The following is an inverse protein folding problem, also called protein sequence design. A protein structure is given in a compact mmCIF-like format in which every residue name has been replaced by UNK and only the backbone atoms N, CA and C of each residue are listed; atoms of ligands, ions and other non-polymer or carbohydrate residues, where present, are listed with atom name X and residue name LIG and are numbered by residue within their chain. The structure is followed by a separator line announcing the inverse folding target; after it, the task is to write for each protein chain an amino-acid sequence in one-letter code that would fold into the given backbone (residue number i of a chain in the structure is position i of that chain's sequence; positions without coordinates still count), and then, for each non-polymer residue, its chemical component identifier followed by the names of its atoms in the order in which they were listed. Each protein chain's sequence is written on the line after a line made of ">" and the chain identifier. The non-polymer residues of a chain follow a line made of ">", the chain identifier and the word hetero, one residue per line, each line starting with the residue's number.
data_IF_471601227276
#
_entry.id   IF_471601227276
#
_cell.length_a   1.000
_cell.length_b   1.000
_cell.length_c   1.000
_cell.angle_alpha   90.00
_cell.angle_beta   90.00
_cell.angle_gamma   90.00
#
_symmetry.space_group_name_H-M   'P 1'
#
loop_
_entity.id
_entity.type
_entity.pdbx_description
1 polymer ?
#
# COMPACT_ATOMS: atom_id res chain seq x y z
N UNK A 1 -6.06 9.74 15.75
CA UNK A 1 -6.15 8.13 15.49
C UNK A 1 -6.77 8.52 13.92
N UNK A 2 -6.58 7.82 13.55
CA UNK A 2 -7.33 7.45 12.11
C UNK A 2 -7.96 5.64 11.99
N UNK A 3 -9.27 5.91 11.77
CA UNK A 3 -10.50 4.91 11.56
C UNK A 3 -11.02 4.38 10.52
N UNK A 4 -10.47 5.05 9.38
CA UNK A 4 -10.44 4.73 7.91
C UNK A 4 -10.50 3.47 7.36
N UNK A 5 -11.06 2.57 7.32
CA UNK A 5 -10.92 1.10 7.22
C UNK A 5 -11.94 0.54 6.12
N UNK A 6 -11.59 -0.40 5.52
CA UNK A 6 -12.45 -1.27 4.47
C UNK A 6 -12.40 -2.81 4.39
N UNK A 7 -13.09 -3.20 4.11
CA UNK A 7 -13.02 -4.85 3.60
C UNK A 7 -11.37 -5.21 2.61
N UNK A 8 -10.91 -5.65 2.88
CA UNK A 8 -9.90 -6.36 2.14
C UNK A 8 -9.51 -7.45 2.07
N UNK A 9 -9.14 -8.63 0.92
CA UNK A 9 -8.47 -9.56 1.21
C UNK A 9 -7.16 -10.15 0.75
N UNK A 10 -6.13 -11.05 1.65
CA UNK A 10 -5.28 -11.27 1.17
C UNK A 10 -4.79 -11.30 -0.72
N UNK A 11 -5.72 -11.52 -1.23
CA UNK A 11 -5.46 -11.78 -2.85
C UNK A 11 -5.26 -10.64 -3.27
N UNK A 12 -5.93 -9.40 -2.57
CA UNK A 12 -6.32 -8.05 -3.35
C UNK A 12 -4.81 -7.27 -3.65
N UNK A 13 -3.74 -7.56 -2.30
CA UNK A 13 -2.44 -7.12 -2.24
C UNK A 13 -1.51 -7.38 -3.90
N UNK A 14 -0.83 -6.51 -3.84
CA UNK A 14 -0.02 -7.08 -5.12
C UNK A 14 1.41 -5.75 -4.82
N UNK A 15 2.80 -6.93 -4.90
CA UNK A 15 4.08 -6.14 -4.94
C UNK A 15 4.38 -5.16 -6.16
N UNK A 16 5.11 -4.47 -6.30
CA UNK A 16 5.97 -3.76 -7.21
C UNK A 16 6.23 -4.71 -8.64
N UNK A 17 6.21 -4.50 -9.65
CA UNK A 17 6.81 -5.81 -10.64
C UNK A 17 8.40 -5.44 -10.57
N UNK A 18 8.76 -4.44 -9.84
CA UNK A 18 10.44 -4.80 -9.30
C UNK A 18 11.01 -5.26 -8.39
N UNK A 19 9.86 -6.08 -7.39
CA UNK A 19 10.42 -6.38 -6.58
C UNK A 19 10.07 -8.15 -6.99
N UNK A 20 11.13 -8.73 -7.23
CA UNK A 20 11.91 -9.90 -7.99
C UNK A 20 11.95 -10.63 -6.62
N UNK A 21 12.58 -10.14 -5.35
CA UNK A 21 13.56 -10.64 -4.79
C UNK A 21 12.77 -10.81 -3.14
N UNK A 22 12.64 -12.28 -2.80
CA UNK A 22 11.63 -12.81 -2.07
C UNK A 22 11.14 -11.82 -0.50
N UNK A 23 12.73 -10.92 0.09
CA UNK A 23 13.15 -10.13 0.79
C UNK A 23 11.64 -9.09 1.17
N UNK A 24 11.59 -8.61 -0.52
CA UNK A 24 10.99 -7.05 -0.77
C UNK A 24 9.55 -7.59 -0.24
N UNK A 25 8.89 -6.32 0.59
CA UNK A 25 7.74 -6.94 1.55
C UNK A 25 6.79 -5.65 1.15
N UNK A 26 6.84 -5.05 0.81
CA UNK A 26 5.92 -3.79 0.42
C UNK A 26 4.89 -4.55 -0.29
N UNK A 27 3.11 -5.28 0.20
CA UNK A 27 1.91 -4.96 -0.81
C UNK A 27 1.24 -3.86 -0.71
N UNK A 28 0.41 -3.73 -1.90
CA UNK A 28 -0.22 -2.66 -2.28
C UNK A 28 -1.81 -3.30 -2.77
N UNK A 29 -3.02 -2.68 -1.92
CA UNK A 29 -4.73 -3.22 -2.40
C UNK A 29 -4.89 -1.69 -3.10
N UNK A 30 -4.99 -2.01 -4.02
CA UNK A 30 -5.82 -0.34 -4.81
C UNK A 30 -7.20 -1.02 -5.23
N UNK A 31 -8.33 -0.53 -4.42
CA UNK A 31 -9.74 -0.61 -4.53
C UNK A 31 -10.27 0.14 -4.73
N UNK A 32 -11.68 0.27 -5.26
CA UNK A 32 -12.95 1.28 -5.14
C UNK A 32 -12.98 2.00 -3.81
N UNK A 33 -12.84 1.86 -2.96
CA UNK A 33 -13.05 2.06 -1.69
C UNK A 33 -12.09 3.02 -1.04
N UNK A 34 -10.15 2.56 -1.40
CA UNK A 34 -9.28 3.57 -0.92
C UNK A 34 -7.96 2.29 -1.61
N UNK A 35 -7.44 2.71 -1.03
CA UNK A 35 -5.86 1.79 -0.76
C UNK A 35 -5.16 1.46 0.49
N UNK A 36 -5.24 0.29 0.41
CA UNK A 36 -4.34 -0.59 1.82
C UNK A 36 -2.75 -1.20 1.39
N UNK A 37 -2.07 -0.64 2.38
CA UNK A 37 -0.78 -1.18 2.11
C UNK A 37 -0.36 -2.15 3.81
N UNK A 38 0.53 -3.05 3.31
CA UNK A 38 0.72 -4.19 3.93
C UNK A 38 2.37 -4.48 4.13
N UNK A 39 2.83 -4.49 5.02
CA UNK A 39 4.26 -4.95 5.20
C UNK A 39 4.20 -6.76 5.11
N UNK A 40 4.31 -7.42 4.00
CA UNK A 40 4.19 -8.74 3.85
C UNK A 40 5.34 -9.51 5.03
N UNK A 41 6.35 -9.14 5.86
CA UNK A 41 6.68 -10.24 6.78
C UNK A 41 6.16 -9.62 7.68
N UNK A 42 4.91 -8.68 8.29
CA UNK A 42 4.74 -8.49 9.69
C UNK A 42 3.45 -9.70 9.69
N UNK A 43 4.30 -10.75 10.68
CA UNK A 43 2.98 -11.74 10.94
C UNK A 43 1.69 -11.64 11.62
N UNK A 44 1.15 -9.99 12.23
CA UNK A 44 -0.01 -9.70 12.46
C UNK A 44 -0.53 -9.51 10.89
N UNK A 45 -0.14 -9.34 9.75
CA UNK A 45 -0.85 -8.64 8.99
C UNK A 45 -1.00 -6.74 8.79
N UNK A 46 -0.37 -6.34 10.12
CA UNK A 46 -1.09 -5.04 10.05
C UNK A 46 -1.10 -3.89 9.17
N UNK A 47 -2.41 -3.50 8.71
CA UNK A 47 -2.77 -2.71 7.71
C UNK A 47 -2.95 -1.21 7.77
N UNK A 48 -2.49 -0.22 6.54
CA UNK A 48 -2.82 0.84 6.84
C UNK A 48 -3.84 1.23 5.41
N UNK A 49 -4.60 1.68 6.10
CA UNK A 49 -5.66 2.40 4.97
C UNK A 49 -5.76 3.55 4.58
N UNK A 50 -5.97 4.00 3.20
CA UNK A 50 -5.72 5.41 2.65
C UNK A 50 -7.17 5.62 2.11
N UNK A 51 -7.63 7.52 1.39
CA UNK A 51 -8.55 7.06 0.78
C UNK A 51 -8.03 7.65 -0.48
N UNK A 52 -8.60 7.36 -1.29
CA UNK A 52 -8.10 7.46 -2.67
C UNK A 52 -7.54 8.73 -3.05
N UNK A 53 -8.03 10.07 -2.15
CA UNK A 53 -7.36 11.51 -2.33
C UNK A 53 -6.01 11.18 -1.69
N UNK A 54 -6.30 10.37 -0.86
CA UNK A 54 -4.58 10.50 0.12
C UNK A 54 -3.28 9.83 -0.72
N UNK A 55 -3.95 8.51 -1.52
CA UNK A 55 -2.99 7.86 -1.93
C UNK A 55 -2.59 8.96 -3.54
N UNK A 56 -3.43 9.41 -4.03
CA UNK A 56 -3.49 9.91 -5.25
C UNK A 56 -2.18 11.37 -4.83
N UNK A 57 -2.15 12.22 -3.83
CA UNK A 57 -1.30 13.16 -3.30
C UNK A 57 0.45 12.73 -3.08
N UNK A 58 0.12 11.36 -2.77
CA UNK A 58 0.75 10.14 -2.35
C UNK A 58 1.99 9.73 -3.70
N UNK A 59 1.06 9.39 -4.61
CA UNK A 59 1.71 8.99 -5.76
C UNK A 59 2.31 10.16 -6.30
N UNK A 60 1.41 11.37 -6.46
CA UNK A 60 2.29 12.63 -7.02
C UNK A 60 3.74 12.53 -6.73
N UNK A 61 3.64 12.69 -5.56
CA UNK A 61 5.21 12.97 -4.60
C UNK A 61 5.90 11.56 -5.61
N UNK A 62 5.68 10.48 -4.97
CA UNK A 62 6.57 9.62 -5.42
C UNK A 62 7.30 10.17 -6.91
N UNK A 63 5.57 10.39 -7.80
CA UNK A 63 6.50 10.71 -9.19
C UNK A 63 7.21 12.00 -9.47
N UNK A 64 7.29 13.15 -8.63
CA UNK A 64 8.15 13.98 -8.45
C UNK A 64 9.14 13.91 -7.82
N UNK A 65 9.80 12.63 -7.45
CA UNK A 65 10.93 12.32 -6.89
C UNK A 65 11.01 13.00 -5.67
N UNK A 66 10.01 12.90 -4.74
CA UNK A 66 10.22 13.73 -3.38
C UNK A 66 10.35 12.75 -2.44
N UNK A 67 10.23 11.24 -2.49
CA UNK A 67 10.76 10.43 -1.76
C UNK A 67 12.14 9.53 -2.46
N UNK A 68 12.66 10.27 -2.87
CA UNK A 68 14.27 9.31 -3.99
C UNK A 68 14.76 9.17 -2.20
N UNK A 69 15.52 7.48 -2.79
CA UNK A 69 16.71 7.60 -1.64
C UNK A 69 17.64 7.39 -2.84
#
# INVERSE_FOLDING_TARGET
>A
MRHFRFPVKNRDFKKSSGSRIITWCVAVAVTPKGVAIRDTKDPRKKTLFFTRGEWRAFVRGVKNCEFEV
#
